data_IF_257470186567
#
_entry.id   IF_257470186567
#
_cell.length_a   1.000
_cell.length_b   1.000
_cell.length_c   1.000
_cell.angle_alpha   90.00
_cell.angle_beta   90.00
_cell.angle_gamma   90.00
#
_symmetry.space_group_name_H-M   'P 1'
#
loop_
_entity.id
_entity.type
_entity.pdbx_description
1 polymer ?
#
# COMPACT_ATOMS: atom_id res chain seq x y z
N UNK A 1 1.45 -14.70 0.77
CA UNK A 1 1.06 -16.48 0.03
C UNK A 1 0.71 -16.82 -1.31
N UNK A 2 -0.37 -16.01 -1.66
CA UNK A 2 -0.76 -16.86 -2.78
C UNK A 2 0.09 -16.39 -3.97
N UNK A 3 0.73 -15.36 -4.47
CA UNK A 3 1.34 -14.90 -5.46
C UNK A 3 2.84 -15.83 -5.75
N UNK A 4 3.43 -16.18 -3.89
CA UNK A 4 4.12 -16.99 -4.40
C UNK A 4 4.06 -18.73 -4.36
N UNK A 5 2.66 -18.92 -4.20
CA UNK A 5 2.39 -20.27 -4.59
C UNK A 5 1.58 -20.36 -6.17
N UNK A 6 1.71 -19.13 -6.82
CA UNK A 6 0.58 -19.45 -8.17
C UNK A 6 2.61 -19.12 -9.14
N UNK A 7 3.08 -18.19 -9.11
CA UNK A 7 4.23 -17.77 -9.69
C UNK A 7 5.60 -18.50 -9.33
N UNK A 8 5.73 -18.89 -7.90
CA UNK A 8 6.85 -19.69 -7.48
C UNK A 8 7.61 -18.43 -6.58
N UNK A 9 8.67 -19.41 -6.00
CA UNK A 9 9.72 -18.28 -5.27
C UNK A 9 10.63 -16.97 -5.89
N UNK A 10 11.09 -17.53 -7.18
CA UNK A 10 11.73 -17.24 -8.45
C UNK A 10 11.54 -15.94 -9.09
N UNK A 11 10.48 -16.72 -9.49
CA UNK A 11 9.05 -15.63 -10.40
C UNK A 11 8.55 -14.24 -9.43
N UNK A 12 8.34 -14.74 -8.30
CA UNK A 12 7.96 -13.63 -7.72
C UNK A 12 9.00 -12.53 -7.22
N UNK A 13 10.51 -13.24 -6.74
CA UNK A 13 11.36 -12.21 -6.30
C UNK A 13 11.90 -11.63 -7.92
N UNK A 14 11.86 -12.16 -8.94
CA UNK A 14 12.20 -11.33 -10.25
C UNK A 14 11.38 -10.07 -10.51
N UNK A 15 10.18 -10.65 -10.65
CA UNK A 15 8.70 -9.11 -10.84
C UNK A 15 9.37 -8.03 -9.56
N UNK A 16 9.28 -8.61 -8.22
CA UNK A 16 9.50 -7.53 -7.29
C UNK A 16 10.89 -6.62 -7.81
N UNK A 17 12.09 -7.44 -8.06
CA UNK A 17 13.23 -6.72 -8.41
C UNK A 17 12.66 -6.01 -9.20
N UNK A 18 12.31 -6.15 -10.93
CA UNK A 18 11.94 -5.30 -11.58
C UNK A 18 10.93 -4.24 -11.95
N UNK A 19 9.93 -4.54 -10.79
CA UNK A 19 8.85 -3.50 -10.24
C UNK A 19 9.68 -2.19 -9.80
N UNK A 20 10.37 -2.68 -8.49
CA UNK A 20 11.00 -1.67 -7.83
C UNK A 20 12.33 -0.58 -8.54
N UNK A 21 13.02 -1.48 -9.09
CA UNK A 21 13.91 -1.11 -9.93
C UNK A 21 13.16 0.37 -10.74
N UNK A 22 12.20 -0.03 -11.20
CA UNK A 22 11.02 1.37 -12.25
C UNK A 22 10.96 1.73 -11.56
N UNK A 23 10.03 1.65 -9.99
CA UNK A 23 9.75 2.67 -9.68
C UNK A 23 10.76 3.49 -9.11
N UNK A 24 11.68 2.82 -8.61
CA UNK A 24 13.44 3.46 -7.83
C UNK A 24 13.34 4.95 -9.43
N UNK A 25 13.55 4.44 -10.28
CA UNK A 25 13.87 5.05 -11.15
C UNK A 25 13.01 6.88 -11.81
N UNK A 26 11.63 6.12 -11.40
CA UNK A 26 10.48 7.34 -11.67
C UNK A 26 10.97 8.03 -10.18
N UNK A 27 10.81 7.49 -9.13
CA UNK A 27 11.33 8.04 -8.05
C UNK A 27 12.30 9.55 -7.97
N UNK A 28 13.93 8.69 -8.43
CA UNK A 28 14.73 9.79 -8.59
C UNK A 28 14.63 10.64 -9.97
N UNK A 29 14.08 10.32 -11.05
CA UNK A 29 13.40 11.68 -11.75
C UNK A 29 12.83 12.81 -11.61
N UNK A 30 11.49 12.30 -10.16
CA UNK A 30 10.72 12.92 -10.25
C UNK A 30 11.44 14.28 -8.54
N UNK A 31 12.00 13.50 -7.79
CA UNK A 31 12.82 14.19 -6.98
C UNK A 31 13.94 15.35 -7.25
N UNK A 32 14.99 14.89 -8.24
CA UNK A 32 15.51 15.90 -9.57
C UNK A 32 14.61 17.14 -9.44
N UNK A 33 13.40 16.45 -10.13
CA UNK A 33 12.37 17.65 -10.78
C UNK A 33 11.90 18.46 -9.70
N UNK A 34 11.54 17.54 -8.24
CA UNK A 34 11.20 18.51 -7.43
C UNK A 34 11.86 19.69 -6.63
N UNK A 35 13.44 19.28 -6.56
CA UNK A 35 14.16 20.29 -6.30
C UNK A 35 14.37 21.55 -7.60
N UNK A 36 14.24 20.90 -8.39
CA UNK A 36 14.94 22.29 -9.29
C UNK A 36 13.95 22.89 -10.11
N UNK A 37 12.84 22.77 -9.65
CA UNK A 37 11.21 23.46 -9.72
C UNK A 37 10.68 22.96 -9.12
N UNK A 38 10.73 24.24 -7.73
CA UNK A 38 9.97 24.27 -6.49
C UNK A 38 8.03 25.16 -7.13
N UNK A 39 7.77 24.12 -7.52
CA UNK A 39 6.23 24.74 -7.61
C UNK A 39 5.15 23.51 -6.92
N UNK A 40 4.05 24.74 -5.76
CA UNK A 40 3.47 24.19 -5.18
C UNK A 40 2.37 23.11 -6.04
N UNK A 41 2.34 22.67 -7.03
CA UNK A 41 1.84 21.73 -8.13
C UNK A 41 2.16 20.47 -7.54
N UNK A 42 0.88 19.53 -8.29
CA UNK A 42 1.47 18.28 -8.42
C UNK A 42 2.28 17.67 -9.55
N UNK A 43 2.30 16.32 -9.93
CA UNK A 43 3.71 15.61 -10.86
C UNK A 43 2.77 15.88 -12.16
N UNK A 44 1.58 16.35 -12.69
CA UNK A 44 1.08 16.80 -13.78
C UNK A 44 1.34 17.78 -14.17
N UNK A 45 1.55 19.13 -13.40
CA UNK A 45 2.40 20.43 -13.84
C UNK A 45 3.49 19.89 -13.71
N UNK A 46 4.43 19.17 -13.68
CA UNK A 46 5.42 19.05 -14.50
C UNK A 46 5.27 18.21 -15.81
N UNK A 47 4.41 17.24 -15.97
CA UNK A 47 3.86 16.44 -17.38
C UNK A 47 3.37 17.64 -18.50
N UNK A 48 2.45 18.48 -17.54
CA UNK A 48 1.78 19.75 -18.66
C UNK A 48 2.96 20.77 -19.08
N UNK A 49 4.31 21.06 -18.47
CA UNK A 49 4.64 21.98 -18.97
C UNK A 49 5.94 21.50 -19.78
N UNK A 50 6.66 20.51 -19.34
CA UNK A 50 7.34 19.54 -20.45
C UNK A 50 6.99 18.59 -21.64
N UNK A 51 5.81 17.81 -21.51
CA UNK A 51 5.23 17.18 -22.32
C UNK A 51 4.01 17.63 -23.24
N UNK A 52 3.65 18.54 -22.72
CA UNK A 52 2.36 19.58 -22.98
C UNK A 52 0.93 19.31 -22.57
N UNK A 53 0.10 20.27 -22.23
CA UNK A 53 -1.20 20.24 -21.45
C UNK A 53 -2.26 19.17 -21.64
N UNK A 54 -2.25 18.54 -22.20
CA UNK A 54 -3.07 17.20 -22.94
C UNK A 54 -2.38 15.82 -21.87
N UNK A 55 -0.84 15.78 -21.95
CA UNK A 55 -0.59 15.11 -21.20
C UNK A 55 -0.68 15.20 -19.69
N UNK A 56 -0.52 16.43 -19.19
CA UNK A 56 -0.77 16.90 -18.04
C UNK A 56 -2.27 16.30 -17.03
N UNK A 57 -3.02 16.70 -18.00
CA UNK A 57 -4.11 16.43 -18.17
C UNK A 57 -4.40 14.70 -17.77
N UNK A 58 -4.15 13.93 -18.78
CA UNK A 58 -3.85 12.50 -18.98
C UNK A 58 -3.97 12.02 -17.34
N UNK A 59 -2.36 12.67 -16.84
CA UNK A 59 -1.19 12.10 -15.69
C UNK A 59 -2.66 12.00 -14.51
N UNK A 60 -3.14 13.56 -14.36
CA UNK A 60 -4.11 14.24 -13.36
C UNK A 60 -5.10 13.20 -13.19
N UNK A 61 -6.00 12.43 -14.25
CA UNK A 61 -6.91 11.93 -14.15
C UNK A 61 -6.51 10.51 -13.87
N UNK A 62 -5.29 9.97 -14.27
CA UNK A 62 -4.53 8.81 -13.99
C UNK A 62 -4.50 8.56 -12.41
N UNK A 63 -3.48 9.52 -11.93
CA UNK A 63 -3.04 9.28 -10.80
C UNK A 63 -4.48 9.56 -9.96
N UNK A 64 -5.84 10.51 -10.27
CA UNK A 64 -6.62 10.24 -9.31
C UNK A 64 -7.49 8.87 -9.06
N UNK A 65 -7.22 8.22 -10.13
CA UNK A 65 -7.99 6.76 -10.66
C UNK A 65 -7.18 6.04 -9.96
N UNK A 66 -6.14 6.26 -9.75
CA UNK A 66 -4.90 5.14 -9.25
C UNK A 66 -5.30 4.89 -7.55
N UNK A 67 -5.28 6.52 -6.84
CA UNK A 67 -5.55 7.01 -5.71
C UNK A 67 -7.10 6.25 -5.44
N UNK A 68 -8.19 6.02 -5.98
CA UNK A 68 -9.60 6.14 -6.02
C UNK A 68 -9.89 4.56 -6.18
N UNK A 69 -8.81 3.92 -6.69
CA UNK A 69 -8.81 2.34 -6.90
C UNK A 69 -7.56 1.97 -5.65
N UNK A 70 -6.55 2.56 -5.24
CA UNK A 70 -5.81 2.07 -4.01
C UNK A 70 -6.78 1.71 -2.70
N UNK A 71 -7.43 3.49 -2.99
CA UNK A 71 -8.17 3.41 -1.31
C UNK A 71 -9.83 2.64 -1.46
N UNK A 72 -10.23 2.70 -2.89
CA UNK A 72 -11.11 1.48 -2.43
C UNK A 72 -11.13 0.16 -2.23
N UNK A 73 -9.54 -0.56 -2.79
CA UNK A 73 -9.06 -1.86 -2.42
C UNK A 73 -8.39 -1.94 -0.71
N UNK A 74 -8.49 -0.85 -0.01
CA UNK A 74 -7.91 -0.86 1.29
C UNK A 74 -9.17 -1.01 2.42
N UNK A 75 -10.37 -0.32 1.77
CA UNK A 75 -11.40 -0.51 2.34
C UNK A 75 -11.95 -1.65 2.17
N UNK A 76 -11.73 -2.47 1.05
CA UNK A 76 -12.23 -3.94 0.71
C UNK A 76 -11.58 -4.88 1.47
N UNK A 77 -10.22 -4.48 1.44
CA UNK A 77 -9.48 -5.36 2.69
C UNK A 77 -9.92 -5.37 3.95
N UNK A 78 -10.28 -4.00 4.46
CA UNK A 78 -10.64 -4.03 6.04
C UNK A 78 -11.70 -4.76 6.39
N UNK A 79 -13.13 -4.40 5.21
CA UNK A 79 -14.07 -5.09 5.18
C UNK A 79 -14.42 -6.84 5.22
N UNK A 80 -13.44 -7.59 4.08
CA UNK A 80 -13.24 -8.63 4.65
C UNK A 80 -12.41 -9.10 5.95
N UNK A 81 -11.55 -7.84 6.72
CA UNK A 81 -10.80 -8.43 7.84
C UNK A 81 -12.31 -8.50 8.93
N UNK A 82 -13.21 -7.43 8.86
CA UNK A 82 -14.47 -7.55 9.90
C UNK A 82 -15.13 -8.85 9.38
N UNK A 83 -15.26 -9.48 8.33
CA UNK A 83 -16.23 -10.59 7.99
C UNK A 83 -15.36 -11.71 9.54
N UNK A 84 -14.35 -11.42 9.39
CA UNK A 84 -13.87 -12.27 10.27
C UNK A 84 -14.54 -12.55 11.73
N UNK A 85 -14.82 -11.53 12.08
CA UNK A 85 -15.33 -11.28 13.38
C UNK A 85 -17.26 -11.40 13.19
N UNK A 86 -17.32 -10.84 12.07
CA UNK A 86 -18.64 -10.47 12.06
C UNK A 86 -19.42 -10.69 10.32
N UNK A 87 -19.08 -12.24 10.29
CA UNK A 87 -19.42 -12.98 9.42
C UNK A 87 -20.80 -12.70 7.96
N UNK A 88 -22.04 -11.86 8.95
CA UNK A 88 -23.75 -12.34 8.72
C UNK A 88 -23.40 -11.08 7.88
N UNK A 89 -22.33 -10.02 7.70
CA UNK A 89 -22.76 -8.55 7.66
C UNK A 89 -22.00 -8.66 6.28
N UNK A 90 -22.52 -7.86 5.11
CA UNK A 90 -21.81 -7.25 3.91
C UNK A 90 -20.97 -7.00 3.78
N UNK A 91 -19.66 -7.21 3.05
CA UNK A 91 -18.52 -6.60 3.34
C UNK A 91 -18.54 -5.27 2.60
N UNK A 92 -19.16 -4.49 1.73
CA UNK A 92 -20.07 -3.41 1.35
C UNK A 92 -20.30 -1.96 2.40
N UNK A 93 -21.29 -2.83 3.24
CA UNK A 93 -21.37 -2.34 4.48
C UNK A 93 -20.03 -2.01 5.09
N UNK A 94 -19.03 -2.96 5.72
CA UNK A 94 -17.78 -2.53 6.09
C UNK A 94 -17.09 -1.48 5.36
N UNK A 95 -17.32 -1.43 4.07
CA UNK A 95 -16.56 -0.66 3.32
C UNK A 95 -17.15 1.11 3.62
N UNK A 96 -18.41 1.18 3.82
CA UNK A 96 -19.45 2.47 3.36
C UNK A 96 -18.98 2.95 4.53
N UNK A 97 -18.92 2.37 6.23
CA UNK A 97 -18.64 2.48 6.94
C UNK A 97 -17.40 3.09 7.00
N UNK A 98 -16.40 2.45 6.89
CA UNK A 98 -15.05 2.76 7.54
C UNK A 98 -14.71 4.33 6.41
N UNK A 99 -15.11 4.63 5.22
CA UNK A 99 -15.28 5.61 4.43
C UNK A 99 -15.92 6.64 5.08
N UNK A 100 -17.36 6.77 5.81
CA UNK A 100 -17.71 7.55 6.13
C UNK A 100 -16.73 8.33 7.47
N UNK A 101 -16.45 7.08 8.32
CA UNK A 101 -15.31 7.67 9.47
C UNK A 101 -14.49 8.18 8.70
N UNK A 102 -13.49 7.81 8.11
CA UNK A 102 -12.08 8.56 7.34
C UNK A 102 -12.61 9.99 7.03
N UNK A 103 -13.81 9.77 6.18
CA UNK A 103 -14.48 10.99 5.66
C UNK A 103 -14.19 12.23 6.46
N UNK A 104 -15.23 11.50 7.30
CA UNK A 104 -15.56 12.12 8.93
C UNK A 104 -14.43 13.35 9.79
N UNK A 105 -13.26 11.99 9.89
CA UNK A 105 -11.98 12.61 10.64
C UNK A 105 -11.36 13.56 9.67
N UNK A 106 -11.09 13.30 8.41
CA UNK A 106 -10.74 14.19 7.35
C UNK A 106 -11.25 15.98 7.54
N UNK A 107 -12.69 15.98 7.49
CA UNK A 107 -13.30 17.06 7.74
C UNK A 107 -12.87 18.24 9.04
N UNK A 108 -12.86 17.21 9.96
CA UNK A 108 -13.21 17.46 11.41
C UNK A 108 -11.49 18.27 11.93
N UNK A 109 -10.67 17.10 11.44
CA UNK A 109 -9.28 17.67 11.69
C UNK A 109 -8.58 16.91 11.02
N UNK A 110 -7.73 17.89 10.46
CA UNK A 110 -6.36 16.76 9.56
C UNK A 110 -4.99 16.49 10.04
N UNK A 111 -5.00 16.90 11.47
CA UNK A 111 -4.11 16.88 13.04
C UNK A 111 -4.03 15.70 13.30
N UNK A 112 -5.40 15.14 13.54
CA UNK A 112 -5.60 13.68 14.57
C UNK A 112 -5.35 12.80 13.71
N UNK A 113 -6.07 13.11 11.96
CA UNK A 113 -5.55 12.22 11.18
C UNK A 113 -3.91 11.79 10.80
N UNK A 114 -3.35 12.77 11.35
CA UNK A 114 -1.93 12.63 10.64
C UNK A 114 -0.96 11.75 11.72
N UNK A 115 -1.31 12.22 13.31
CA UNK A 115 -1.05 11.64 14.31
C UNK A 115 -1.55 10.15 14.51
N UNK A 116 -2.32 10.13 13.79
CA UNK A 116 -2.96 8.52 14.10
C UNK A 116 -2.46 7.70 12.94
N UNK A 117 -2.00 8.56 11.90
CA UNK A 117 -1.32 7.84 10.74
C UNK A 117 0.28 7.05 11.16
N UNK A 118 0.80 7.96 12.10
CA UNK A 118 1.98 8.31 12.83
C UNK A 118 2.53 7.06 13.40
N UNK A 119 1.24 6.68 14.54
CA UNK A 119 0.89 5.67 15.25
C UNK A 119 1.01 4.05 14.39
N UNK A 120 0.07 4.36 13.41
CA UNK A 120 -0.07 2.76 12.43
C UNK A 120 1.13 2.72 11.80
N UNK A 121 1.60 3.58 11.51
CA UNK A 121 3.29 3.10 10.77
C UNK A 121 3.76 2.92 11.68
N UNK A 122 4.13 2.89 12.79
CA UNK A 122 4.98 1.85 14.07
C UNK A 122 4.64 0.68 14.24
N UNK A 123 3.11 0.38 14.66
CA UNK A 123 2.70 -0.85 13.94
C UNK A 123 3.35 -1.53 12.69
N UNK A 124 3.06 -1.51 11.79
CA UNK A 124 3.88 -1.36 10.29
C UNK A 124 4.83 -1.97 10.43
N UNK A 125 6.06 -1.28 10.71
CA UNK A 125 7.56 -1.63 11.31
C UNK A 125 7.84 -2.67 12.08
N UNK A 126 6.72 -2.64 13.26
CA UNK A 126 7.26 -3.40 14.47
C UNK A 126 6.98 -5.11 13.58
N UNK A 127 5.74 -5.16 12.99
CA UNK A 127 4.97 -6.34 12.38
C UNK A 127 6.33 -6.73 11.57
N UNK A 128 6.82 -6.15 10.72
CA UNK A 128 7.83 -6.31 9.34
C UNK A 128 8.90 -7.31 10.17
N UNK A 129 9.21 -6.43 11.34
CA UNK A 129 10.36 -6.84 12.34
C UNK A 129 10.14 -8.07 12.77
N UNK A 130 9.20 -8.78 13.49
CA UNK A 130 8.48 -9.48 13.70
C UNK A 130 8.56 -10.43 12.65
N UNK A 131 8.06 -10.42 11.13
CA UNK A 131 7.70 -11.24 10.53
C UNK A 131 9.49 -11.89 9.92
N UNK A 132 10.40 -10.62 10.34
CA UNK A 132 11.51 -11.14 9.77
C UNK A 132 12.62 -11.98 10.71
N UNK A 133 12.24 -11.92 11.83
CA UNK A 133 12.69 -12.40 12.88
C UNK A 133 11.82 -14.07 13.10
N UNK A 134 11.21 -14.10 12.90
CA UNK A 134 10.34 -15.75 12.93
C UNK A 134 10.76 -15.94 11.45
N UNK A 135 10.50 -15.23 10.08
CA UNK A 135 11.05 -15.76 9.56
C UNK A 135 12.50 -16.47 9.48
N UNK A 136 13.48 -16.06 10.13
CA UNK A 136 14.83 -15.87 10.33
C UNK A 136 14.56 -17.40 10.99
N UNK A 137 13.86 -16.94 11.90
CA UNK A 137 14.50 -18.39 13.20
C UNK A 137 13.71 -20.07 12.15
N UNK A 138 12.75 -19.87 11.07
CA UNK A 138 12.34 -20.78 10.59
C UNK A 138 13.21 -21.05 9.79
N UNK A 139 13.76 -20.80 8.98
CA UNK A 139 15.17 -21.34 8.35
C UNK A 139 15.84 -21.31 9.15
N UNK A 140 16.76 -20.98 10.14
CA UNK A 140 17.60 -21.82 10.90
C UNK A 140 17.21 -23.05 11.67
N UNK A 141 16.05 -23.02 12.00
CA UNK A 141 15.46 -24.40 12.34
C UNK A 141 14.95 -24.70 13.43
N UNK A 142 15.22 -23.48 14.48
CA UNK A 142 14.60 -22.60 15.80
C UNK A 142 12.85 -22.92 15.77
N UNK A 143 12.23 -23.10 14.20
CA UNK A 143 10.84 -23.46 14.21
C UNK A 143 10.93 -24.35 13.25
N UNK A 144 10.24 -25.51 13.53
CA UNK A 144 9.93 -26.56 12.76
C UNK A 144 8.96 -26.39 12.08
N UNK A 145 8.96 -26.19 10.59
CA UNK A 145 8.37 -25.87 9.58
C UNK A 145 8.76 -27.11 8.61
N UNK A 146 8.76 -28.13 8.78
CA UNK A 146 9.22 -29.45 8.02
C UNK A 146 8.02 -29.95 7.28
N UNK A 147 6.36 -29.79 7.66
CA UNK A 147 5.85 -30.83 7.71
C UNK A 147 4.14 -29.83 6.60
N UNK A 148 5.05 -28.58 6.54
CA UNK A 148 3.78 -27.85 5.14
C UNK A 148 2.58 -27.09 6.27
N UNK A 149 3.14 -27.69 7.46
CA UNK A 149 2.25 -26.70 8.65
C UNK A 149 1.80 -25.16 8.23
N UNK A 150 0.56 -24.57 8.49
CA UNK A 150 0.22 -23.08 8.26
C UNK A 150 1.26 -22.49 9.65
N UNK A 151 1.79 -21.57 9.88
CA UNK A 151 2.64 -20.68 10.34
C UNK A 151 1.61 -20.86 11.55
N UNK A 152 1.79 -20.89 12.97
CA UNK A 152 1.22 -20.86 13.98
C UNK A 152 0.56 -19.44 14.39
N UNK A 153 -0.68 -19.22 13.99
CA UNK A 153 -1.59 -17.51 14.40
C UNK A 153 -2.27 -18.05 13.39
N UNK A 154 -2.29 -18.96 12.14
CA UNK A 154 -3.54 -18.64 11.11
C UNK A 154 -3.95 -19.98 11.06
#
# INVERSE_FOLDING_TARGET
>A
GYIISTTGAAGTLLAYLIGSLVVWLVMQCLGELSVALPETGAFHVYAARYLGPATGYTVAWLYWLTWTVALGSSFTAAGFCMQYWFPQVPVWVWCVVFCAIIFGLNVISTRFFAEGEFWFSLVKVVTIIAFIILGGAAIFGFIPMQDGSPAPGL
#
